data_IF_129282052743
#
_entry.id   IF_129282052743
#
_cell.length_a   1.000
_cell.length_b   1.000
_cell.length_c   1.000
_cell.angle_alpha   90.00
_cell.angle_beta   90.00
_cell.angle_gamma   90.00
#
_symmetry.space_group_name_H-M   'P 1'
#
loop_
_entity.id
_entity.type
_entity.pdbx_description
1 polymer ?
#
# COMPACT_ATOMS: atom_id res chain seq x y z
N UNK A 1 -11.39 -12.19 26.56
CA UNK A 1 -10.25 -12.66 25.60
C UNK A 1 -10.02 -12.04 24.68
N UNK A 2 -9.33 -10.95 24.09
CA UNK A 2 -9.18 -10.37 22.48
C UNK A 2 -8.59 -11.74 21.91
N UNK A 3 -8.55 -12.32 20.83
CA UNK A 3 -8.17 -13.37 20.05
C UNK A 3 -7.99 -12.50 19.04
N UNK A 4 -6.65 -12.61 18.48
CA UNK A 4 -6.25 -11.89 17.53
C UNK A 4 -5.68 -12.81 16.27
N UNK A 5 -6.50 -12.88 15.45
CA UNK A 5 -6.19 -13.72 14.30
C UNK A 5 -4.87 -13.32 13.77
N UNK A 6 -4.58 -12.20 13.41
CA UNK A 6 -3.31 -11.37 12.69
C UNK A 6 -2.42 -10.49 13.46
N UNK A 7 -1.00 -10.55 13.92
CA UNK A 7 -0.51 -10.14 14.89
C UNK A 7 0.92 -9.54 13.98
N UNK A 8 1.31 -8.46 14.30
CA UNK A 8 2.62 -7.99 13.52
C UNK A 8 3.72 -8.29 14.20
N UNK A 9 4.60 -9.42 14.58
CA UNK A 9 5.51 -9.94 15.56
C UNK A 9 6.55 -8.70 15.74
N UNK A 10 6.37 -8.23 17.34
CA UNK A 10 7.26 -7.14 17.89
C UNK A 10 8.83 -7.07 17.12
N UNK A 11 9.67 -8.68 16.81
CA UNK A 11 10.93 -8.42 16.69
C UNK A 11 11.19 -7.77 14.63
N UNK A 12 10.01 -8.25 13.89
CA UNK A 12 10.20 -7.41 12.45
C UNK A 12 10.57 -6.05 12.83
N UNK A 13 11.72 -5.82 11.87
CA UNK A 13 12.52 -4.63 12.00
C UNK A 13 11.76 -3.54 10.87
N UNK A 14 11.62 -2.37 11.23
CA UNK A 14 11.36 -1.63 10.30
C UNK A 14 11.13 -1.58 8.91
N UNK A 15 12.75 -1.88 8.12
CA UNK A 15 12.46 -1.98 6.87
C UNK A 15 11.90 -3.29 5.85
N UNK A 16 11.44 -4.41 7.04
CA UNK A 16 11.01 -5.98 6.31
C UNK A 16 9.49 -4.99 6.58
N UNK A 17 8.99 -3.64 7.97
CA UNK A 17 7.77 -3.14 7.59
C UNK A 17 7.54 -2.77 6.53
N UNK A 18 8.44 -1.95 5.86
CA UNK A 18 8.21 -0.51 4.98
C UNK A 18 8.30 -1.44 3.60
N UNK A 19 9.24 -3.13 3.84
CA UNK A 19 8.83 -3.40 2.41
C UNK A 19 7.67 -3.90 1.97
N UNK A 20 7.09 -4.30 3.28
CA UNK A 20 5.57 -5.13 3.30
C UNK A 20 4.97 -4.08 3.05
N UNK A 21 4.83 -3.07 3.37
CA UNK A 21 3.99 -1.81 2.86
C UNK A 21 3.76 -1.56 2.50
N UNK A 22 5.15 -1.60 1.26
CA UNK A 22 4.98 -0.87 0.03
C UNK A 22 4.18 -1.83 -1.37
N UNK A 23 5.04 -3.00 -0.92
CA UNK A 23 4.30 -4.46 -1.76
C UNK A 23 2.84 -4.07 -1.39
N UNK A 24 2.06 -3.65 -0.08
CA UNK A 24 0.77 -4.10 -0.17
C UNK A 24 0.10 -3.04 -0.84
N UNK A 25 0.96 -1.41 -0.57
CA UNK A 25 0.51 -0.60 -1.64
C UNK A 25 0.16 -0.53 -3.01
N UNK A 26 1.38 -0.92 -3.53
CA UNK A 26 1.51 -1.31 -4.90
C UNK A 26 0.41 -2.35 -5.58
N UNK A 27 0.10 -3.68 -4.19
CA UNK A 27 -1.31 -4.34 -4.83
C UNK A 27 -2.74 -3.27 -4.22
N UNK A 28 -2.58 -2.53 -3.62
CA UNK A 28 -4.08 -1.88 -3.56
C UNK A 28 -3.94 -1.12 -4.63
N UNK A 29 -2.75 -0.51 -5.04
CA UNK A 29 -3.28 0.28 -6.29
C UNK A 29 -3.42 -0.38 -7.62
N UNK A 30 -3.21 -1.54 -7.66
CA UNK A 30 -3.28 -2.36 -9.04
C UNK A 30 -5.18 -2.69 -8.70
N UNK A 31 -4.87 -3.23 -7.76
CA UNK A 31 -6.62 -3.79 -7.16
C UNK A 31 -7.74 -2.53 -7.53
N UNK A 32 -7.25 -1.37 -7.06
CA UNK A 32 -8.44 -0.08 -6.77
C UNK A 32 -8.05 0.31 -8.72
N UNK A 33 -7.43 0.32 -9.15
CA UNK A 33 -7.19 0.41 -10.58
C UNK A 33 -7.83 -0.63 -11.54
N UNK A 34 -7.79 -1.82 -11.58
CA UNK A 34 -8.79 -2.68 -11.68
C UNK A 34 -10.44 -2.94 -11.36
N UNK A 35 -10.82 -2.37 -10.09
CA UNK A 35 -11.95 -2.24 -9.75
C UNK A 35 -12.59 -0.93 -10.51
N UNK A 36 -11.88 0.24 -10.74
CA UNK A 36 -11.65 1.39 -11.40
C UNK A 36 -12.52 1.19 -13.08
N UNK A 37 -12.17 -0.05 -13.53
CA UNK A 37 -12.43 -0.11 -15.05
C UNK A 37 -13.46 -1.00 -14.95
N UNK A 38 -14.07 -1.49 -13.65
CA UNK A 38 -15.20 -2.45 -13.91
C UNK A 38 -16.68 -1.49 -13.64
N UNK A 39 -16.48 0.25 -13.15
CA UNK A 39 -16.94 0.77 -12.61
C UNK A 39 -17.18 1.66 -13.69
N UNK A 40 -18.70 2.11 -14.11
CA UNK A 40 -19.45 2.97 -14.94
C UNK A 40 -19.35 4.35 -14.29
N UNK A 41 -19.32 5.49 -15.12
CA UNK A 41 -19.39 6.51 -14.49
C UNK A 41 -18.32 7.47 -13.67
N UNK A 42 -19.06 8.30 -12.40
CA UNK A 42 -18.28 8.76 -11.31
C UNK A 42 -17.46 8.10 -10.53
N UNK A 43 -18.20 6.77 -10.19
CA UNK A 43 -17.53 5.87 -9.06
C UNK A 43 -15.89 5.60 -9.75
N UNK A 44 -15.85 5.19 -11.07
CA UNK A 44 -15.19 4.92 -11.51
C UNK A 44 -14.20 6.23 -11.34
N UNK A 45 -14.15 7.52 -11.68
CA UNK A 45 -13.12 8.49 -11.36
C UNK A 45 -13.00 9.09 -9.93
N UNK A 46 -13.74 8.57 -8.88
CA UNK A 46 -13.12 8.30 -7.47
C UNK A 46 -12.56 7.41 -7.20
N UNK A 47 -12.44 6.27 -7.61
CA UNK A 47 -11.80 4.86 -7.64
C UNK A 47 -10.49 5.20 -8.20
N UNK A 48 -10.42 6.11 -9.19
CA UNK A 48 -9.22 6.15 -9.91
C UNK A 48 -8.54 7.27 -9.08
N UNK A 49 -9.16 8.48 -8.24
CA UNK A 49 -8.62 9.21 -7.49
C UNK A 49 -7.95 8.39 -5.75
N UNK A 50 -8.64 7.45 -5.62
CA UNK A 50 -8.46 6.51 -4.69
C UNK A 50 -6.96 5.60 -4.73
N UNK A 51 -6.93 5.21 -5.82
CA UNK A 51 -5.39 4.84 -6.64
C UNK A 51 -4.73 5.66 -6.62
N UNK A 52 -4.64 6.57 -7.23
CA UNK A 52 -3.79 7.50 -6.79
C UNK A 52 -3.34 8.16 -5.98
N UNK A 53 -3.93 8.09 -4.81
CA UNK A 53 -3.62 8.49 -3.15
C UNK A 53 -2.57 7.27 -2.34
N UNK A 54 -2.86 5.95 -3.07
CA UNK A 54 -2.53 4.70 -2.42
C UNK A 54 -0.86 4.88 -3.17
N UNK A 55 -0.56 5.03 -4.60
CA UNK A 55 0.64 5.63 -5.17
C UNK A 55 1.19 6.45 -4.87
N UNK A 56 0.69 7.37 -4.82
CA UNK A 56 1.91 8.31 -3.76
C UNK A 56 2.07 7.60 -2.71
N UNK A 57 1.52 7.42 -1.81
CA UNK A 57 1.77 6.64 -0.45
C UNK A 57 3.10 5.77 -0.65
N UNK A 58 2.73 4.85 -1.90
CA UNK A 58 3.97 3.50 -1.98
C UNK A 58 4.83 3.91 -2.40
N UNK A 59 5.03 5.47 -3.63
CA UNK A 59 6.53 5.91 -3.25
C UNK A 59 7.16 6.95 -2.38
N UNK A 60 6.35 7.21 -1.44
CA UNK A 60 6.41 7.38 -0.07
C UNK A 60 7.20 6.39 0.76
N UNK A 61 6.90 5.48 0.61
CA UNK A 61 7.40 4.21 1.63
C UNK A 61 8.81 4.29 0.60
N UNK A 62 8.42 3.42 -0.85
CA UNK A 62 9.73 3.10 -1.36
C UNK A 62 10.79 4.76 -0.71
N UNK A 63 11.08 5.81 -0.91
CA UNK A 63 11.80 6.67 -0.83
C UNK A 63 12.13 6.69 0.75
N UNK A 64 11.29 6.05 1.28
CA UNK A 64 11.95 5.72 3.09
C UNK A 64 12.87 4.55 2.92
N UNK A 65 12.60 3.82 2.27
CA UNK A 65 13.57 2.40 2.18
C UNK A 65 14.63 3.13 2.03
N UNK A 66 14.52 3.21 0.88
CA UNK A 66 15.88 3.85 -0.24
C UNK A 66 17.08 4.80 0.42
N UNK A 67 16.12 5.77 1.54
CA UNK A 67 17.15 6.58 2.61
C UNK A 67 17.70 5.28 3.23
N UNK A 68 17.13 4.45 3.78
CA UNK A 68 17.47 3.47 4.79
C UNK A 68 18.64 2.80 4.43
N UNK A 69 18.76 2.08 3.01
CA UNK A 69 19.87 1.36 2.28
C UNK A 69 20.69 2.60 1.38
N UNK A 70 21.40 3.30 1.95
CA UNK A 70 22.26 4.32 1.03
C UNK A 70 23.37 3.26 0.27
N UNK A 71 23.66 3.95 -1.36
CA UNK A 71 24.60 2.95 -1.81
C UNK A 71 26.16 3.14 -1.12
#
# INVERSE_FOLDING_TARGET
MTSTIFLIAPDIDNRTLLEYACVSLASASVMASDFARDLKGSQGHTLLGIQQSIMLGEMAVNRVLDNLDPP
#
